data_IF_457069127891
#
_entry.id   IF_457069127891
#
_cell.length_a   1.000
_cell.length_b   1.000
_cell.length_c   1.000
_cell.angle_alpha   90.00
_cell.angle_beta   90.00
_cell.angle_gamma   90.00
#
_symmetry.space_group_name_H-M   'P 1'
#
loop_
_entity.id
_entity.type
_entity.pdbx_description
1 polymer ?
#
# COMPACT_ATOMS: atom_id res chain seq x y z
N UNK A 1 25.25 5.22 4.26
CA UNK A 1 26.51 6.27 3.36
C UNK A 1 26.98 5.29 3.21
N UNK A 2 27.58 5.13 1.48
CA UNK A 2 27.88 4.70 1.22
C UNK A 2 29.44 5.04 0.25
N UNK A 3 30.24 3.84 -0.30
CA UNK A 3 31.32 4.49 -1.83
C UNK A 3 30.98 4.05 -2.76
N UNK A 4 30.86 5.02 -3.77
CA UNK A 4 30.96 4.17 -4.88
C UNK A 4 31.96 3.06 -5.52
N UNK A 5 32.15 2.54 -6.93
CA UNK A 5 33.58 2.08 -7.40
C UNK A 5 34.64 2.64 -7.70
N UNK A 6 34.54 4.02 -7.36
CA UNK A 6 35.40 5.18 -7.41
C UNK A 6 35.96 5.70 -6.39
N UNK A 7 35.48 5.09 -4.98
CA UNK A 7 36.00 5.47 -4.06
C UNK A 7 34.93 6.93 -3.21
N UNK A 8 34.00 7.61 -4.22
CA UNK A 8 33.44 8.72 -3.97
C UNK A 8 32.34 8.01 -2.78
N UNK A 9 32.43 8.95 -1.61
CA UNK A 9 31.39 9.02 -0.67
C UNK A 9 29.70 9.53 -1.45
N UNK A 10 28.78 8.42 -1.18
CA UNK A 10 27.57 8.82 -1.24
C UNK A 10 26.38 8.22 -0.37
N UNK A 11 24.95 8.73 -0.57
CA UNK A 11 23.93 8.07 0.26
C UNK A 11 23.22 7.09 -0.54
N UNK A 12 22.04 6.47 0.53
CA UNK A 12 21.67 5.43 0.08
C UNK A 12 19.98 5.94 -0.46
N UNK A 13 19.73 7.49 -0.33
CA UNK A 13 18.51 7.73 -0.44
C UNK A 13 17.65 6.81 0.67
N UNK A 14 16.48 7.55 0.26
CA UNK A 14 15.35 7.46 1.50
C UNK A 14 15.57 5.92 1.85
N UNK A 15 15.25 5.65 3.51
CA UNK A 15 15.22 4.45 4.18
C UNK A 15 16.79 4.27 4.45
N UNK A 16 18.13 5.02 4.35
CA UNK A 16 18.96 4.73 4.00
C UNK A 16 19.67 4.01 5.30
N UNK A 17 19.27 4.69 6.28
CA UNK A 17 19.84 3.93 7.90
C UNK A 17 19.04 2.68 7.70
N UNK A 18 17.79 2.76 7.80
CA UNK A 18 17.28 1.12 7.60
C UNK A 18 17.71 0.02 6.80
N UNK A 19 18.15 0.84 5.79
CA UNK A 19 18.88 -0.30 4.86
C UNK A 19 20.23 -0.41 5.08
N UNK A 20 20.67 0.48 5.43
CA UNK A 20 22.30 -0.09 6.16
C UNK A 20 22.25 -1.24 7.58
N UNK A 21 21.21 -0.64 8.38
CA UNK A 21 21.05 -2.05 8.92
C UNK A 21 20.34 -3.20 8.99
N UNK A 22 19.85 -3.16 7.58
CA UNK A 22 19.10 -4.55 6.76
C UNK A 22 20.37 -5.61 6.15
N UNK A 23 21.00 -4.66 5.40
CA UNK A 23 22.22 -5.17 5.39
C UNK A 23 23.16 -5.69 5.49
N UNK A 24 23.71 -4.83 6.55
CA UNK A 24 24.46 -5.68 7.55
C UNK A 24 24.47 -6.86 8.07
N UNK A 25 22.95 -6.64 9.01
CA UNK A 25 22.39 -7.89 9.76
C UNK A 25 22.53 -9.24 8.68
N UNK A 26 21.37 -9.14 7.43
CA UNK A 26 21.44 -10.07 6.78
C UNK A 26 23.46 -10.44 5.75
N UNK A 27 23.81 -9.57 6.03
CA UNK A 27 25.30 -10.08 5.52
C UNK A 27 25.62 -11.14 6.47
N UNK A 28 25.59 -10.69 7.57
CA UNK A 28 25.89 -11.75 8.99
C UNK A 28 24.98 -12.52 9.62
N UNK A 29 23.42 -12.82 8.94
CA UNK A 29 23.00 -13.92 8.74
C UNK A 29 22.86 -13.42 10.54
N UNK A 30 22.37 -12.50 11.33
CA UNK A 30 21.74 -11.74 12.12
C UNK A 30 20.76 -13.08 12.59
N UNK A 31 20.29 -13.41 13.65
CA UNK A 31 19.28 -13.89 14.18
C UNK A 31 17.96 -12.86 13.85
N UNK A 32 18.18 -11.55 14.53
CA UNK A 32 17.43 -10.31 14.32
C UNK A 32 17.85 -9.26 13.89
N UNK A 33 17.24 -8.49 13.30
CA UNK A 33 17.57 -6.91 13.05
C UNK A 33 16.66 -5.69 13.62
N UNK A 34 17.21 -5.07 14.40
CA UNK A 34 15.96 -4.46 14.95
C UNK A 34 16.23 -2.87 14.65
N UNK A 35 14.50 -2.33 14.17
CA UNK A 35 14.68 -1.06 13.78
C UNK A 35 14.05 -0.34 14.94
N UNK A 36 14.36 0.54 15.41
CA UNK A 36 13.78 1.64 16.81
C UNK A 36 13.00 2.65 16.15
N UNK A 37 11.86 2.86 15.95
CA UNK A 37 11.17 3.95 15.76
C UNK A 37 10.20 4.51 17.38
N UNK A 38 9.51 5.31 16.32
CA UNK A 38 8.92 6.29 18.25
C UNK A 38 6.97 5.13 18.22
N UNK A 39 6.88 4.42 17.50
CA UNK A 39 5.51 3.53 17.78
C UNK A 39 6.18 2.24 18.13
N UNK A 40 4.74 1.78 18.85
CA UNK A 40 4.79 -0.11 19.37
C UNK A 40 4.79 -0.62 18.57
N UNK A 41 5.53 -0.39 16.97
CA UNK A 41 5.50 -1.58 15.89
C UNK A 41 4.75 -0.82 14.52
N UNK A 42 3.91 -1.88 14.01
CA UNK A 42 2.75 -1.54 13.15
C UNK A 42 1.38 -1.82 13.57
N UNK A 43 0.66 -0.70 13.68
CA UNK A 43 -0.29 -1.05 14.25
C UNK A 43 -1.88 -0.89 13.72
N UNK A 44 -2.73 -2.12 13.88
CA UNK A 44 -3.89 -2.37 12.75
C UNK A 44 -4.42 -1.44 12.31
N UNK A 45 -4.15 -0.09 12.71
CA UNK A 45 -4.90 1.00 11.67
C UNK A 45 -4.06 2.42 12.43
N UNK A 46 -3.97 3.71 12.18
CA UNK A 46 -3.43 4.70 12.37
C UNK A 46 -4.23 4.99 13.58
N UNK A 47 -3.49 5.22 14.75
CA UNK A 47 -4.41 5.11 15.93
C UNK A 47 -5.13 6.79 16.42
N UNK A 48 -4.72 7.57 15.54
CA UNK A 48 -5.50 8.95 15.58
C UNK A 48 -7.11 8.83 15.27
N UNK A 49 -6.97 8.07 14.35
CA UNK A 49 -8.16 7.55 13.50
C UNK A 49 -9.11 6.43 14.44
N UNK A 50 -8.60 5.96 15.17
CA UNK A 50 -9.61 4.45 15.84
C UNK A 50 -8.73 4.34 16.84
N UNK A 51 -9.47 4.93 17.69
CA UNK A 51 -8.44 4.81 19.37
C UNK A 51 -8.15 2.98 19.70
N UNK A 52 -9.23 2.26 19.64
CA UNK A 52 -8.94 0.94 19.72
C UNK A 52 -8.19 0.11 18.51
N UNK A 53 -7.16 1.09 17.66
CA UNK A 53 -5.70 -0.01 17.23
C UNK A 53 -5.03 -0.63 18.18
N UNK A 54 -4.35 -1.31 17.75
CA UNK A 54 -3.65 -2.36 18.56
C UNK A 54 -2.29 -2.52 17.53
N UNK A 55 -1.18 -2.76 18.39
CA UNK A 55 0.09 -3.56 18.03
C UNK A 55 0.01 -4.55 17.40
N UNK A 56 0.63 -4.86 16.06
CA UNK A 56 0.36 -6.22 15.04
C UNK A 56 1.96 -7.03 15.70
N UNK A 57 1.97 -8.07 16.31
CA UNK A 57 2.46 -8.95 16.59
C UNK A 57 3.98 -9.63 15.77
N UNK A 58 3.10 -9.79 14.39
CA UNK A 58 3.51 -10.06 13.15
C UNK A 58 3.41 -9.79 11.80
N UNK A 59 4.45 -9.76 10.70
CA UNK A 59 3.45 -9.53 9.35
C UNK A 59 4.53 -9.96 8.91
N UNK A 60 4.16 -10.40 7.28
CA UNK A 60 5.06 -11.23 6.62
C UNK A 60 5.83 -9.83 5.67
N UNK A 61 7.11 -10.24 4.95
CA UNK A 61 7.68 -9.37 4.14
C UNK A 61 6.61 -8.89 3.09
N UNK A 62 6.07 -9.49 2.30
CA UNK A 62 4.79 -8.95 1.50
C UNK A 62 3.49 -7.96 2.35
N UNK A 63 3.21 -8.31 3.29
CA UNK A 63 2.20 -7.36 4.13
C UNK A 63 3.03 -6.28 4.43
N UNK A 64 4.29 -6.12 4.77
CA UNK A 64 5.04 -5.41 5.19
C UNK A 64 5.22 -3.89 4.15
N UNK A 65 5.98 -4.71 2.93
CA UNK A 65 5.89 -4.10 1.20
C UNK A 65 4.82 -3.36 1.56
N UNK A 66 3.00 -3.57 1.50
CA UNK A 66 2.28 -2.85 1.31
C UNK A 66 1.82 -2.05 2.17
N UNK A 67 1.85 -2.29 3.43
CA UNK A 67 1.74 -1.63 4.18
C UNK A 67 2.25 0.18 4.05
N UNK A 68 3.75 0.08 3.79
CA UNK A 68 4.71 0.54 3.47
C UNK A 68 4.19 1.78 2.32
N UNK A 69 3.49 1.14 1.52
CA UNK A 69 3.09 1.71 -0.47
C UNK A 69 1.80 2.63 0.56
N UNK A 70 1.30 1.86 1.04
CA UNK A 70 -0.19 2.78 1.20
C UNK A 70 -0.26 3.52 2.70
N UNK A 71 0.76 3.62 3.13
CA UNK A 71 1.14 4.82 3.90
C UNK A 71 1.35 4.32 5.72
N UNK A 72 1.63 3.66 5.71
CA UNK A 72 2.03 2.81 7.12
C UNK A 72 3.43 2.87 7.29
N UNK A 73 4.13 4.22 6.74
CA UNK A 73 5.70 4.14 7.22
C UNK A 73 6.50 3.88 8.32
N UNK A 74 6.18 2.63 8.76
CA UNK A 74 7.22 2.23 9.19
C UNK A 74 8.66 1.70 8.80
N UNK A 75 8.61 1.03 8.03
CA UNK A 75 10.02 0.61 7.23
C UNK A 75 10.04 0.94 5.54
N UNK A 76 10.78 1.57 4.94
CA UNK A 76 10.44 1.72 3.31
C UNK A 76 10.71 0.40 2.79
N UNK A 77 10.20 0.12 1.67
CA UNK A 77 10.36 -1.33 0.75
C UNK A 77 11.57 -1.62 0.62
N UNK A 78 12.46 -0.59 0.25
CA UNK A 78 13.99 -1.29 -0.18
C UNK A 78 14.52 -1.61 0.76
N UNK A 79 14.81 -1.03 1.89
CA UNK A 79 15.32 -1.74 3.17
C UNK A 79 15.01 -2.98 3.34
N UNK A 80 13.64 -3.60 3.16
CA UNK A 80 13.51 -4.90 3.65
C UNK A 80 13.99 -5.85 2.06
N UNK A 81 14.26 -5.59 1.49
CA UNK A 81 14.90 -6.59 0.24
C UNK A 81 16.20 -6.90 1.00
N UNK A 82 17.29 -6.81 1.48
CA UNK A 82 18.12 -7.51 1.85
C UNK A 82 17.72 -8.98 2.93
N UNK A 83 16.81 -8.46 4.10
CA UNK A 83 16.65 -9.59 4.71
C UNK A 83 15.41 -10.56 4.05
N UNK A 84 14.41 -9.88 3.37
CA UNK A 84 13.41 -10.95 2.56
C UNK A 84 14.78 -12.02 1.88
N UNK A 85 16.01 -11.42 0.82
CA UNK A 85 17.00 -12.65 0.36
C UNK A 85 17.12 -13.55 1.22
N UNK A 86 17.80 -13.16 2.73
CA UNK A 86 17.91 -14.23 3.42
C UNK A 86 17.41 -15.08 4.48
N UNK A 87 16.06 -14.11 4.64
CA UNK A 87 15.02 -15.04 5.14
C UNK A 87 15.23 -14.27 6.54
N UNK A 88 15.92 -13.31 6.80
CA UNK A 88 16.62 -12.42 8.16
C UNK A 88 15.29 -12.03 8.90
N UNK A 89 14.60 -12.26 9.84
CA UNK A 89 13.45 -11.14 10.58
C UNK A 89 13.99 -9.86 11.40
N UNK A 90 13.02 -9.16 10.89
CA UNK A 90 13.40 -7.71 11.16
C UNK A 90 12.05 -7.30 12.63
N UNK A 91 12.43 -6.42 12.97
CA UNK A 91 11.41 -6.31 14.33
C UNK A 91 11.58 -4.80 14.58
N UNK A 92 10.16 -4.23 14.25
CA UNK A 92 10.06 -2.81 14.44
C UNK A 92 9.71 -2.66 15.97
N UNK A 93 10.52 -1.50 16.41
CA UNK A 93 10.43 -1.72 18.28
C UNK A 93 10.13 0.01 18.79
N UNK A 94 9.86 0.39 19.26
CA UNK A 94 9.71 1.66 20.23
C UNK A 94 10.65 1.67 21.11
N UNK A 95 11.28 3.79 20.72
CA UNK A 95 12.24 3.72 21.78
C UNK A 95 11.76 4.56 22.85
N UNK A 96 10.41 4.67 22.83
CA UNK A 96 9.78 5.15 24.05
C UNK A 96 9.42 4.19 25.13
N UNK A 97 8.80 3.17 24.51
CA UNK A 97 8.23 2.35 25.14
C UNK A 97 9.35 0.43 25.21
N UNK A 98 9.96 0.44 25.55
CA UNK A 98 11.42 0.00 25.43
C UNK A 98 10.58 -1.70 25.75
N UNK A 99 9.69 -1.81 26.44
CA UNK A 99 8.92 -2.63 27.32
C UNK A 99 7.75 -3.54 26.15
N UNK A 100 7.40 -2.66 25.10
CA UNK A 100 6.50 -2.96 23.38
C UNK A 100 7.37 -3.99 22.74
N UNK A 101 6.69 -5.37 23.04
CA UNK A 101 7.54 -6.61 21.64
C UNK A 101 7.55 -5.99 20.64
N UNK A 102 6.76 -4.74 20.28
CA UNK A 102 6.97 -4.16 18.49
C UNK A 102 5.93 -5.38 17.47
N UNK A 103 6.89 -4.75 16.60
CA UNK A 103 6.27 -5.86 15.12
C UNK A 103 7.43 -6.42 14.75
N UNK A 104 7.27 -8.08 14.77
CA UNK A 104 8.12 -8.90 13.48
C UNK A 104 7.78 -8.64 12.33
N UNK A 105 8.75 -9.02 11.57
CA UNK A 105 8.93 -8.89 9.94
C UNK A 105 9.69 -10.35 9.28
N UNK A 106 8.72 -11.46 8.85
CA UNK A 106 9.29 -12.81 8.58
C UNK A 106 8.77 -12.98 7.35
N UNK A 107 9.62 -13.71 6.95
CA UNK A 107 9.29 -14.41 5.15
C UNK A 107 7.75 -15.16 5.36
N UNK A 108 7.07 -15.77 6.34
CA UNK A 108 5.97 -16.55 6.36
C UNK A 108 5.57 -16.65 7.83
N UNK A 109 4.21 -16.27 8.09
CA UNK A 109 3.82 -16.52 9.21
C UNK A 109 4.39 -17.62 10.36
N UNK A 110 4.65 -17.45 11.24
CA UNK A 110 5.16 -18.82 12.71
C UNK A 110 3.88 -19.39 12.98
N UNK A 111 2.61 -18.94 13.24
CA UNK A 111 1.05 -19.74 13.29
C UNK A 111 0.47 -18.98 11.91
N UNK A 112 -0.83 -19.32 12.65
CA UNK A 112 -2.24 -18.77 12.05
C UNK A 112 -2.14 -17.59 11.11
N UNK A 113 -2.15 -17.41 10.29
CA UNK A 113 -2.24 -16.31 9.69
C UNK A 113 -3.81 -15.61 9.77
N UNK A 114 -3.37 -14.29 10.23
CA UNK A 114 -4.53 -13.34 10.47
C UNK A 114 -5.95 -13.25 9.65
N UNK A 115 -7.18 -13.11 9.48
CA UNK A 115 -7.54 -12.96 8.57
C UNK A 115 -7.35 -11.29 7.70
N UNK A 116 -7.37 -10.45 8.59
CA UNK A 116 -7.05 -9.29 8.56
C UNK A 116 -5.55 -8.52 9.23
N UNK A 117 -4.80 -8.04 9.13
CA UNK A 117 -3.45 -7.54 9.50
C UNK A 117 -3.74 -6.24 9.59
N UNK A 118 -3.85 -5.38 8.55
CA UNK A 118 -4.13 -3.93 8.91
C UNK A 118 -4.91 -3.23 7.77
N UNK A 119 -5.49 -1.70 8.55
CA UNK A 119 -5.98 -1.07 7.02
C UNK A 119 -5.17 0.13 7.44
N UNK A 120 -5.00 0.50 6.20
CA UNK A 120 -4.71 1.98 5.18
C UNK A 120 -4.99 2.69 4.96
N UNK A 121 -4.90 3.88 4.77
CA UNK A 121 -5.09 4.82 4.14
C UNK A 121 -4.66 5.78 3.26
N UNK A 122 -4.80 6.02 1.89
CA UNK A 122 -4.21 7.14 1.13
C UNK A 122 -4.74 8.13 0.88
N UNK A 123 -4.73 9.59 1.55
CA UNK A 123 -6.03 10.94 0.67
C UNK A 123 -5.13 11.70 -0.30
N UNK A 124 -5.83 12.31 -1.16
CA UNK A 124 -5.82 13.62 -2.18
C UNK A 124 -4.97 12.67 -3.53
N UNK A 125 -5.99 11.56 -3.54
CA UNK A 125 -5.65 10.43 -4.75
C UNK A 125 -6.28 11.34 -5.95
N UNK A 126 -5.74 10.92 -7.45
CA UNK A 126 -6.63 11.52 -8.39
C UNK A 126 -7.27 10.18 -8.88
N UNK A 127 -8.66 10.22 -9.13
CA UNK A 127 -9.02 9.07 -10.18
C UNK A 127 -9.35 9.65 -11.78
N UNK A 128 -9.02 9.07 -12.72
CA UNK A 128 -8.63 8.85 -14.36
C UNK A 128 -9.42 7.62 -14.61
N UNK A 129 -10.41 7.97 -15.14
CA UNK A 129 -11.60 7.13 -15.79
C UNK A 129 -10.94 7.15 -17.36
N UNK A 130 -10.85 6.27 -17.81
CA UNK A 130 -10.70 6.22 -19.41
C UNK A 130 -11.71 5.26 -20.00
N UNK A 131 -12.31 5.61 -20.71
CA UNK A 131 -13.74 4.70 -21.71
C UNK A 131 -13.71 4.69 -23.18
N UNK A 132 -13.20 3.61 -23.53
CA UNK A 132 -13.18 3.38 -25.14
C UNK A 132 -13.37 2.35 -25.90
N UNK A 133 -14.81 2.06 -26.64
CA UNK A 133 -14.65 0.99 -27.23
C UNK A 133 -13.91 0.22 -28.28
N UNK A 134 -13.13 0.77 -28.53
CA UNK A 134 -11.70 0.48 -29.14
C UNK A 134 -10.88 -0.27 -28.29
N UNK A 135 -11.09 -0.92 -26.79
CA UNK A 135 -10.69 -1.28 -26.09
C UNK A 135 -11.10 -2.99 -26.04
N UNK A 136 -12.40 -3.23 -26.82
CA UNK A 136 -12.92 -4.81 -26.75
C UNK A 136 -12.01 -4.90 -28.26
N UNK A 137 -11.33 -6.27 -27.48
CA UNK A 137 -11.02 -7.30 -28.49
C UNK A 137 -9.35 -6.94 -29.60
N UNK A 138 -8.86 -5.54 -28.70
CA UNK A 138 -7.94 -4.69 -29.43
C UNK A 138 -6.42 -4.82 -28.72
N UNK A 139 -5.51 -5.90 -29.07
CA UNK A 139 -3.96 -5.52 -28.63
C UNK A 139 -3.47 -4.47 -28.70
N UNK A 140 -3.42 -4.18 -27.45
CA UNK A 140 -2.38 -2.94 -27.34
C UNK A 140 -2.79 -1.82 -26.78
N UNK A 141 -4.14 -1.72 -26.62
CA UNK A 141 -4.47 -0.46 -25.87
C UNK A 141 -4.54 0.03 -24.94
N UNK A 142 -4.10 -1.14 -23.70
CA UNK A 142 -3.78 -0.47 -22.39
C UNK A 142 -2.34 -0.23 -22.31
N UNK A 143 -1.53 -1.04 -23.42
CA UNK A 143 0.29 -0.77 -23.80
C UNK A 143 -0.38 0.91 -24.22
N UNK A 144 -0.77 1.45 -25.20
CA UNK A 144 -0.88 2.54 -25.42
C UNK A 144 -1.14 3.29 -24.32
N UNK A 145 -2.15 3.45 -23.56
CA UNK A 145 -2.49 4.00 -22.24
C UNK A 145 -1.17 4.15 -21.47
N UNK A 146 -0.26 3.08 -20.96
CA UNK A 146 0.45 2.80 -20.18
C UNK A 146 1.74 4.07 -20.67
N UNK A 147 2.01 3.67 -21.83
CA UNK A 147 2.88 4.43 -22.44
C UNK A 147 2.84 5.61 -22.45
N UNK A 148 1.27 6.63 -22.21
CA UNK A 148 1.53 8.24 -21.97
C UNK A 148 1.92 8.70 -20.97
N UNK A 149 1.47 7.79 -19.58
CA UNK A 149 1.90 7.68 -18.03
C UNK A 149 3.45 7.70 -18.33
N UNK A 150 4.19 7.15 -18.96
CA UNK A 150 5.93 7.07 -18.72
C UNK A 150 5.96 8.55 -19.39
N UNK A 151 5.33 8.69 -21.03
CA UNK A 151 5.94 9.84 -21.36
C UNK A 151 6.04 10.93 -20.48
N UNK A 152 4.93 10.72 -19.58
CA UNK A 152 4.44 12.23 -18.64
C UNK A 152 4.99 12.18 -16.87
N UNK A 153 5.85 10.90 -17.00
CA UNK A 153 6.61 10.31 -15.88
C UNK A 153 5.41 9.99 -14.58
N UNK A 154 4.51 9.76 -14.80
CA UNK A 154 3.32 9.98 -14.02
C UNK A 154 3.04 8.45 -13.59
N UNK A 155 3.83 8.29 -12.12
CA UNK A 155 3.22 6.91 -11.43
C UNK A 155 1.79 6.44 -11.32
N UNK A 156 1.35 5.68 -11.82
CA UNK A 156 -0.09 5.28 -11.18
C UNK A 156 -0.03 3.94 -10.10
N UNK A 157 -0.90 4.15 -9.30
CA UNK A 157 -1.23 3.65 -7.69
C UNK A 157 -1.87 2.11 -7.69
N UNK A 158 -3.39 2.21 -8.22
CA UNK A 158 -4.50 1.46 -8.33
C UNK A 158 -4.73 1.57 -9.70
N UNK A 159 -5.11 0.01 -9.96
CA UNK A 159 -5.79 -0.24 -11.73
C UNK A 159 -7.13 -0.75 -11.29
N UNK A 160 -8.31 -0.50 -12.21
CA UNK A 160 -9.53 -1.20 -12.35
C UNK A 160 -9.98 -1.47 -13.67
N UNK A 161 -9.47 -1.68 -14.16
CA UNK A 161 -10.49 -2.86 -15.70
C UNK A 161 -12.21 -2.89 -15.78
N UNK A 162 -12.60 -2.97 -16.88
CA UNK A 162 -13.65 -3.52 -17.22
C UNK A 162 -13.60 -3.35 -18.78
N UNK A 163 -14.63 -4.23 -19.53
CA UNK A 163 -14.58 -4.91 -20.82
C UNK A 163 -14.06 -3.70 -22.16
N UNK A 164 -14.25 -2.50 -21.33
CA UNK A 164 -14.04 -1.09 -22.16
C UNK A 164 -13.99 -0.06 -21.52
N UNK A 165 -13.34 0.02 -20.13
CA UNK A 165 -12.56 0.86 -19.46
C UNK A 165 -11.67 0.94 -18.72
N UNK A 166 -10.69 2.00 -18.44
CA UNK A 166 -9.75 1.42 -17.62
C UNK A 166 -10.11 2.61 -16.39
N UNK A 167 -9.99 2.33 -15.07
CA UNK A 167 -9.73 3.39 -14.08
C UNK A 167 -8.44 3.58 -13.38
N UNK A 168 -8.06 4.08 -13.41
CA UNK A 168 -6.81 4.55 -12.50
C UNK A 168 -6.33 5.67 -11.89
N UNK A 169 -5.81 5.16 -10.35
CA UNK A 169 -5.42 6.18 -9.79
C UNK A 169 -4.42 6.56 -9.56
N UNK A 170 -3.37 8.56 -8.87
CA UNK A 170 -2.70 8.75 -9.58
C UNK A 170 -2.16 9.79 -8.19
N UNK A 171 -1.19 9.96 -7.50
CA UNK A 171 -0.56 11.07 -6.90
C UNK A 171 -1.61 12.36 -7.18
N UNK A 172 -2.59 12.95 -6.18
CA UNK A 172 -3.24 14.48 -6.60
C UNK A 172 -2.67 15.59 -6.74
N UNK A 173 -1.41 15.83 -6.18
CA UNK A 173 -0.42 16.78 -6.86
C UNK A 173 0.50 16.49 -8.03
N UNK A 174 -0.08 15.76 -8.77
CA UNK A 174 0.37 15.53 -9.97
C UNK A 174 0.01 16.48 -11.01
N UNK A 175 1.27 17.00 -11.80
CA UNK A 175 0.58 17.68 -12.95
C UNK A 175 -0.20 17.04 -13.97
N UNK A 176 -1.62 16.53 -14.08
CA UNK A 176 -2.10 15.88 -15.42
C UNK A 176 -2.64 16.71 -16.62
N UNK A 177 -2.32 18.21 -16.54
CA UNK A 177 -2.66 19.00 -17.82
C UNK A 177 -2.64 18.08 -19.41
N UNK A 178 -0.99 17.63 -19.55
CA UNK A 178 -0.35 17.34 -20.89
C UNK A 178 -0.94 15.89 -20.83
N UNK A 179 -0.43 15.02 -20.06
CA UNK A 179 -1.39 13.59 -19.61
C UNK A 179 -2.66 13.61 -20.24
N UNK A 180 -3.80 14.50 -20.11
CA UNK A 180 -4.94 14.52 -20.54
C UNK A 180 -5.46 14.82 -21.41
N UNK A 181 -4.60 15.91 -22.23
CA UNK A 181 -4.53 16.13 -23.50
C UNK A 181 -4.46 15.09 -24.42
N UNK A 182 -3.53 14.40 -24.19
CA UNK A 182 -3.19 12.98 -24.75
C UNK A 182 -3.93 11.74 -25.18
N UNK A 183 -4.53 11.76 -24.10
CA UNK A 183 -5.05 10.53 -23.25
C UNK A 183 -6.67 11.20 -24.50
N UNK A 184 -7.09 12.34 -24.00
CA UNK A 184 -8.68 12.24 -24.56
C UNK A 184 -8.22 12.24 -26.74
N UNK A 185 -7.45 12.35 -26.91
CA UNK A 185 -7.26 12.12 -28.57
C UNK A 185 -7.83 10.91 -28.87
N UNK A 186 -7.56 9.67 -28.08
CA UNK A 186 -7.63 8.16 -28.27
C UNK A 186 -8.76 7.39 -27.73
N UNK A 187 -9.37 8.19 -26.19
CA UNK A 187 -10.70 7.70 -25.50
C UNK A 187 -11.07 8.88 -24.66
N UNK A 188 -12.30 8.82 -24.29
CA UNK A 188 -13.05 9.67 -23.40
C UNK A 188 -12.48 9.51 -22.06
N UNK A 189 -12.18 10.55 -21.45
CA UNK A 189 -11.31 10.66 -20.29
C UNK A 189 -12.14 11.77 -19.58
N UNK A 190 -12.41 11.13 -18.02
CA UNK A 190 -13.33 11.92 -16.74
C UNK A 190 -12.05 11.63 -15.91
N UNK A 191 -12.01 12.83 -15.11
CA UNK A 191 -10.84 12.90 -14.10
C UNK A 191 -11.65 13.16 -12.92
N UNK A 192 -11.50 13.02 -11.41
CA UNK A 192 -12.31 13.38 -10.51
C UNK A 192 -11.32 13.27 -9.09
N UNK A 193 -11.10 14.01 -9.26
CA UNK A 193 -9.98 14.68 -7.39
C UNK A 193 -10.58 14.67 -6.12
N UNK A 194 -9.73 14.58 -5.26
CA UNK A 194 -10.20 14.83 -3.68
C UNK A 194 -11.03 13.21 -3.41
N UNK A 195 -10.23 11.82 -3.69
CA UNK A 195 -10.80 10.80 -3.61
C UNK A 195 -9.44 10.27 -2.71
N UNK A 196 -10.06 9.11 -1.96
CA UNK A 196 -8.94 8.42 -0.99
C UNK A 196 -8.84 6.89 -1.03
N UNK A 197 -7.72 6.20 -1.16
CA UNK A 197 -7.38 4.80 -1.65
C UNK A 197 -7.56 4.19 0.02
N UNK A 198 -8.59 3.30 0.29
CA UNK A 198 -8.46 2.84 1.52
C UNK A 198 -7.96 1.26 1.15
N UNK A 199 -7.07 0.77 2.09
CA UNK A 199 -6.43 -0.34 1.63
C UNK A 199 -6.46 -1.49 2.95
N UNK A 200 -7.06 -3.15 2.50
CA UNK A 200 -7.11 -3.61 3.80
C UNK A 200 -6.20 -5.03 3.42
N UNK A 201 -4.97 -4.80 4.52
CA UNK A 201 -4.09 -5.54 4.00
C UNK A 201 -4.76 -7.38 5.00
N UNK A 202 -4.43 -7.99 4.02
CA UNK A 202 -5.22 -9.15 4.75
C UNK A 202 -5.37 -10.91 3.97
N UNK A 203 -5.39 -11.77 4.36
CA UNK A 203 -5.45 -13.10 3.50
C UNK A 203 -6.52 -13.10 2.41
N UNK A 204 -5.71 -12.76 0.95
CA UNK A 204 -6.50 -12.56 -0.11
C UNK A 204 -7.54 -13.73 -0.33
N UNK A 205 -6.84 -14.70 0.13
CA UNK A 205 -7.36 -16.52 -0.43
C UNK A 205 -8.79 -16.05 0.50
N UNK A 206 -9.37 -16.02 1.57
CA UNK A 206 -10.56 -15.38 2.29
C UNK A 206 -11.42 -14.26 1.69
N UNK A 207 -10.89 -14.17 0.88
CA UNK A 207 -11.55 -12.38 0.60
C UNK A 207 -12.91 -12.09 0.90
N UNK A 208 -13.65 -13.51 0.28
CA UNK A 208 -15.39 -13.42 0.18
C UNK A 208 -15.66 -12.98 1.50
N UNK A 209 -15.24 -13.35 2.76
CA UNK A 209 -15.81 -13.23 4.19
C UNK A 209 -15.11 -11.62 4.58
N UNK A 210 -14.25 -11.45 4.38
CA UNK A 210 -13.35 -9.82 4.11
C UNK A 210 -14.24 -9.09 3.98
N UNK A 211 -14.69 -9.06 2.66
CA UNK A 211 -15.62 -8.46 1.92
C UNK A 211 -16.43 -7.93 2.06
N UNK A 212 -17.38 -9.16 2.81
CA UNK A 212 -18.72 -9.06 2.68
C UNK A 212 -18.80 -8.19 4.66
N UNK A 213 -17.81 -8.80 5.26
CA UNK A 213 -17.95 -7.73 6.26
C UNK A 213 -17.87 -6.34 6.22
N UNK A 214 -16.73 -6.09 5.48
CA UNK A 214 -16.32 -4.90 5.43
C UNK A 214 -17.15 -4.03 4.40
N UNK A 215 -18.09 -4.32 3.46
CA UNK A 215 -19.41 -4.02 3.44
C UNK A 215 -20.44 -3.55 3.92
N UNK A 216 -20.40 -4.37 4.56
CA UNK A 216 -21.90 -4.61 5.48
C UNK A 216 -21.46 -3.27 6.76
N UNK A 217 -20.04 -3.42 7.18
CA UNK A 217 -19.82 -1.90 7.86
C UNK A 217 -20.13 -0.26 7.08
N UNK A 218 -20.07 -1.20 5.61
CA UNK A 218 -19.51 0.47 4.99
C UNK A 218 -20.96 0.77 4.83
N UNK A 219 -21.79 -0.43 4.37
CA UNK A 219 -23.41 0.15 3.79
C UNK A 219 -24.14 0.98 5.39
N UNK A 220 -23.67 0.37 6.81
CA UNK A 220 -24.24 0.74 7.55
C UNK A 220 -24.16 2.03 7.71
N UNK A 221 -23.04 2.98 7.47
CA UNK A 221 -22.68 4.00 7.27
C UNK A 221 -22.93 5.14 6.14
N UNK A 222 -23.46 4.56 5.01
CA UNK A 222 -23.71 5.09 3.88
C UNK A 222 -22.78 5.38 2.82
N UNK A 223 -21.47 4.88 3.07
CA UNK A 223 -20.36 4.87 2.52
C UNK A 223 -20.26 4.48 0.78
N UNK A 224 -20.46 5.08 -0.05
CA UNK A 224 -20.09 4.29 -1.49
C UNK A 224 -18.82 3.86 -1.96
N UNK A 225 -18.66 2.83 -2.28
CA UNK A 225 -17.23 2.66 -2.82
C UNK A 225 -16.99 2.60 -4.04
N UNK A 226 -16.34 3.63 -5.19
CA UNK A 226 -16.48 3.61 -6.39
C UNK A 226 -15.78 2.73 -7.58
N UNK A 227 -14.45 2.53 -6.83
CA UNK A 227 -13.40 1.92 -7.46
C UNK A 227 -12.99 0.52 -6.31
N UNK A 228 -13.19 -0.73 -6.78
CA UNK A 228 -12.38 -2.18 -5.96
C UNK A 228 -11.11 -2.68 -7.32
N UNK A 229 -9.82 -2.80 -6.23
CA UNK A 229 -8.78 -3.77 -6.61
C UNK A 229 -8.55 -4.57 -6.15
N UNK A 230 -7.99 -5.90 -6.34
CA UNK A 230 -7.93 -6.95 -5.80
C UNK A 230 -7.45 -7.88 -7.20
N UNK A 231 -5.99 -7.87 -6.89
CA UNK A 231 -5.36 -8.61 -8.37
C UNK A 231 -4.85 -9.82 -7.67
N UNK A 232 -3.27 -10.03 -8.25
CA UNK A 232 -2.81 -11.16 -8.15
C UNK A 232 -1.86 -11.28 -6.39
N UNK A 233 -1.59 -10.12 -5.77
CA UNK A 233 -1.35 -10.04 -4.42
C UNK A 233 -2.88 -10.87 -3.63
N UNK A 234 -1.49 -11.81 -3.01
CA UNK A 234 -2.60 -12.50 -2.25
C UNK A 234 -2.50 -11.97 -0.51
N UNK A 235 -2.28 -10.77 -0.40
CA UNK A 235 -2.31 -9.85 0.96
C UNK A 235 -3.08 -8.40 1.02
N UNK A 236 -3.55 -8.22 -0.19
CA UNK A 236 -4.08 -6.67 0.24
C UNK A 236 -5.67 -6.89 -1.31
N UNK A 237 -6.56 -5.81 -0.48
CA UNK A 237 -7.75 -5.58 -1.20
C UNK A 237 -7.65 -3.66 -0.99
N UNK A 238 -7.74 -3.31 -2.61
CA UNK A 238 -8.07 -1.93 -1.72
C UNK A 238 -9.46 -1.55 -2.67
N UNK A 239 -9.78 0.01 -2.05
CA UNK A 239 -11.08 0.42 -2.76
C UNK A 239 -11.23 2.01 -2.24
N UNK A 240 -11.35 2.71 -3.21
CA UNK A 240 -11.40 3.78 -3.74
C UNK A 240 -13.10 5.17 -2.88
N UNK A 241 -12.77 5.73 -1.99
CA UNK A 241 -13.68 6.30 -1.64
C UNK A 241 -13.78 7.91 -1.29
N UNK A 242 -14.44 8.76 -1.31
CA UNK A 242 -14.39 10.27 -1.59
C UNK A 242 -13.40 10.61 -0.53
N UNK A 243 -12.43 11.68 -0.53
CA UNK A 243 -11.13 12.05 0.80
C UNK A 243 -12.11 12.58 1.83
N UNK A 244 -13.35 13.09 1.81
CA UNK A 244 -13.67 13.20 3.33
C UNK A 244 -14.52 11.99 3.82
N UNK A 245 -14.85 10.38 3.44
CA UNK A 245 -15.15 9.49 4.14
C UNK A 245 -14.30 8.50 4.14
N UNK A 246 -12.92 9.34 3.74
CA UNK A 246 -11.77 8.22 3.85
C UNK A 246 -11.60 7.65 5.50
N UNK A 247 -11.40 8.65 6.42
CA UNK A 247 -11.33 7.93 8.45
C UNK A 247 -12.39 7.74 8.76
N UNK A 248 -13.90 7.62 8.08
CA UNK A 248 -14.87 6.86 8.75
C UNK A 248 -15.29 5.48 8.19
N UNK A 249 -14.88 5.48 6.76
CA UNK A 249 -14.53 4.34 6.04
C UNK A 249 -13.06 3.22 6.85
N UNK A 250 -12.23 3.72 7.59
CA UNK A 250 -11.78 3.28 8.49
C UNK A 250 -12.09 2.45 9.33
N UNK A 251 -12.76 3.28 10.11
CA UNK A 251 -13.61 3.38 11.42
C UNK A 251 -14.74 1.92 11.32
N UNK A 252 -15.65 1.98 9.82
CA UNK A 252 -16.38 1.49 9.79
C UNK A 252 -16.17 -0.02 9.89
N UNK A 253 -14.72 0.13 9.14
CA UNK A 253 -13.84 -1.64 8.74
C UNK A 253 -13.14 -2.23 9.12
N UNK A 254 -12.59 -1.03 10.67
CA UNK A 254 -12.08 -1.73 11.47
C UNK A 254 -12.63 -2.45 12.55
N UNK A 255 -14.10 -1.75 12.67
CA UNK A 255 -14.80 -2.27 13.75
C UNK A 255 -15.64 -3.47 13.84
N UNK A 256 -15.75 -3.79 12.38
CA UNK A 256 -16.42 -4.61 11.64
C UNK A 256 -15.30 -5.97 11.85
N UNK A 257 -14.14 -5.66 11.22
CA UNK A 257 -12.97 -6.74 10.84
C UNK A 257 -12.00 -7.28 12.39
N UNK A 258 -11.89 -6.11 13.37
CA UNK A 258 -10.96 -6.18 14.23
C UNK A 258 -11.62 -6.14 16.01
N UNK A 259 -12.99 -6.11 16.21
CA UNK A 259 -14.46 -6.03 17.14
C UNK A 259 -13.58 -7.55 18.02
#
# INVERSE_FOLDING_TARGET
IAKDKNGIITTLGRGGSDLSATMIGAAMRAKEIQTWKDVDGIMTTDPRIVKEARPVDEVTYEEAQELAMFGSQVLHPRSMIPCRKTGTPVRVKNSYNIKSRGTLIVEEHTGTRPLVTAITKVKNVTLIDIQSSRMLGAAGFLAHIFNQFLKWNISIDVIATSEVSVSLTVDGKADLTGLIEDLKRVADVNVKTGKAIVTIICDASRSSVIIAKAFDGLSKEGINVQMISQGASKVNISMLVDTNQADKTVEAIHSVLFA
#
